data_IF_518764188716
#
_entry.id   IF_518764188716
#
_cell.length_a   1.000
_cell.length_b   1.000
_cell.length_c   1.000
_cell.angle_alpha   90.00
_cell.angle_beta   90.00
_cell.angle_gamma   90.00
#
_symmetry.space_group_name_H-M   'P 1'
#
loop_
_entity.id
_entity.type
_entity.pdbx_description
1 polymer ?
#
# COMPACT_ATOMS: atom_id res chain seq x y z
N UNK A 1 -8.40 -2.94 -5.27
CA UNK A 1 -7.11 -2.78 -5.51
C UNK A 1 -7.07 -1.59 -6.93
N UNK A 2 -8.22 -1.08 -7.82
CA UNK A 2 -8.00 -0.03 -8.86
C UNK A 2 -8.27 1.18 -7.99
N UNK A 3 -9.03 1.80 -7.08
CA UNK A 3 -9.82 1.89 -6.37
C UNK A 3 -8.39 2.68 -5.44
N UNK A 4 -7.78 1.76 -4.41
CA UNK A 4 -6.39 2.44 -3.92
C UNK A 4 -5.67 3.06 -4.72
N UNK A 5 -5.03 2.33 -6.41
CA UNK A 5 -4.12 2.96 -6.62
C UNK A 5 -4.55 4.36 -7.46
N UNK A 6 -5.99 4.90 -7.67
CA UNK A 6 -6.33 6.05 -8.20
C UNK A 6 -6.24 6.81 -6.70
N UNK A 7 -6.98 7.17 -5.70
CA UNK A 7 -7.06 7.78 -4.55
C UNK A 7 -4.88 8.22 -4.15
N UNK A 8 -4.32 6.70 -4.13
CA UNK A 8 -2.65 7.55 -4.14
C UNK A 8 -2.31 8.40 -5.20
N UNK A 9 -2.49 7.94 -6.36
CA UNK A 9 -2.40 9.32 -7.54
C UNK A 9 -2.70 10.56 -7.07
N UNK A 10 -3.89 10.65 -6.54
CA UNK A 10 -4.86 11.95 -6.17
C UNK A 10 -4.23 12.07 -4.99
N UNK A 11 -3.50 11.99 -4.31
CA UNK A 11 -2.73 12.32 -3.14
C UNK A 11 -1.42 12.60 -3.25
N UNK A 12 -0.96 11.97 -4.28
CA UNK A 12 0.96 12.40 -4.14
C UNK A 12 0.77 13.32 -5.85
N UNK A 13 -0.31 13.71 -6.48
CA UNK A 13 -0.31 14.70 -7.37
C UNK A 13 0.11 15.92 -7.12
N UNK A 14 -0.71 16.38 -6.04
CA UNK A 14 -0.67 17.73 -5.61
C UNK A 14 1.03 17.65 -4.70
N UNK A 15 1.35 17.06 -4.64
CA UNK A 15 3.11 17.58 -3.67
C UNK A 15 3.72 17.17 -4.45
N UNK A 16 3.49 16.61 -6.19
CA UNK A 16 4.49 16.50 -7.10
C UNK A 16 4.49 17.64 -8.14
N UNK A 17 3.08 17.91 -8.29
CA UNK A 17 2.84 19.28 -9.25
C UNK A 17 3.35 20.22 -8.92
N UNK A 18 4.83 20.38 -8.89
CA UNK A 18 5.22 21.40 -8.77
C UNK A 18 6.91 21.92 -8.51
N UNK A 19 7.38 20.34 -8.34
CA UNK A 19 8.97 20.14 -7.79
C UNK A 19 9.91 19.98 -9.02
N UNK A 20 9.70 20.35 -10.22
CA UNK A 20 10.40 20.69 -11.09
C UNK A 20 11.46 19.13 -11.50
N UNK A 21 11.19 17.73 -10.77
CA UNK A 21 11.75 16.42 -10.64
C UNK A 21 11.39 16.05 -12.08
N UNK A 22 12.65 15.30 -12.34
CA UNK A 22 12.60 14.46 -13.46
C UNK A 22 11.48 13.57 -13.59
N UNK A 23 11.33 12.98 -14.69
CA UNK A 23 9.47 12.24 -14.67
C UNK A 23 9.91 10.80 -14.56
N UNK A 24 11.20 10.54 -14.94
CA UNK A 24 12.30 9.28 -14.52
C UNK A 24 11.96 8.17 -12.74
N UNK A 25 12.36 9.88 -12.07
CA UNK A 25 12.34 9.48 -10.40
C UNK A 25 10.99 9.59 -9.97
N UNK A 26 9.82 10.53 -10.42
CA UNK A 26 8.53 10.59 -10.01
C UNK A 26 8.08 9.06 -10.04
N UNK A 27 8.56 8.63 -11.41
CA UNK A 27 7.46 7.27 -11.70
C UNK A 27 8.09 5.98 -10.51
N UNK A 28 9.77 6.08 -10.09
CA UNK A 28 9.90 4.90 -9.43
C UNK A 28 9.46 5.03 -8.04
N UNK A 29 9.24 6.26 -7.72
CA UNK A 29 8.85 6.80 -6.04
C UNK A 29 7.24 6.29 -6.32
N UNK A 30 6.39 6.18 -7.19
CA UNK A 30 5.19 6.07 -7.74
C UNK A 30 4.91 4.31 -7.55
N UNK A 31 5.83 3.92 -8.19
CA UNK A 31 5.71 2.67 -8.07
C UNK A 31 6.20 2.03 -6.57
N UNK A 32 6.98 2.56 -6.25
CA UNK A 32 7.47 1.73 -4.27
C UNK A 32 6.45 2.20 -3.88
N UNK A 33 5.93 3.31 -3.78
CA UNK A 33 4.87 3.79 -3.06
C UNK A 33 3.01 2.86 -2.84
N UNK A 34 2.98 2.45 -4.16
CA UNK A 34 1.79 1.37 -5.30
C UNK A 34 2.36 0.04 -4.32
N UNK A 35 3.28 -0.13 -4.94
CA UNK A 35 3.67 -1.61 -4.04
C UNK A 35 3.46 -1.71 -3.04
N UNK A 36 4.11 -1.17 -1.77
CA UNK A 36 3.66 -0.71 -0.36
C UNK A 36 2.22 -1.47 0.15
N UNK A 37 1.26 -0.29 -0.63
CA UNK A 37 0.14 -0.16 -0.29
C UNK A 37 -1.18 -1.65 -0.99
N UNK A 38 -0.40 -2.07 -2.02
CA UNK A 38 -0.70 -3.44 -2.40
C UNK A 38 -0.50 -4.83 -1.30
N UNK A 39 0.43 -4.22 -0.88
CA UNK A 39 0.68 -5.76 0.21
C UNK A 39 0.01 -5.18 1.30
N UNK A 40 -0.44 -3.81 1.61
CA UNK A 40 -1.61 -3.60 3.00
C UNK A 40 -2.71 -4.06 2.35
N UNK A 41 -3.38 -4.02 1.26
CA UNK A 41 -4.24 -3.95 1.22
C UNK A 41 -5.00 -5.53 0.69
N UNK A 42 -4.05 -6.49 0.45
CA UNK A 42 -3.87 -7.75 0.19
C UNK A 42 -4.74 -8.85 1.53
N UNK A 43 -4.45 -7.89 2.52
CA UNK A 43 -5.62 -9.15 3.94
C UNK A 43 -6.79 -8.44 3.84
N UNK A 44 -6.75 -7.04 3.71
CA UNK A 44 -8.33 -6.42 3.44
C UNK A 44 -9.01 -7.11 2.17
N UNK A 45 -8.70 -7.53 1.58
CA UNK A 45 -9.39 -7.66 0.61
C UNK A 45 -9.84 -9.11 0.59
N UNK A 46 -8.92 -10.23 0.93
CA UNK A 46 -9.44 -11.21 1.38
C UNK A 46 -10.70 -11.34 2.62
N UNK A 47 -9.88 -10.38 3.40
CA UNK A 47 -11.29 -10.96 4.87
C UNK A 47 -12.69 -9.86 4.29
N UNK A 48 -12.57 -9.19 3.50
CA UNK A 48 -13.63 -8.87 2.78
C UNK A 48 -14.70 -10.01 1.71
N UNK A 49 -13.54 -10.52 0.62
CA UNK A 49 -13.77 -11.29 0.29
C UNK A 49 -14.89 -12.99 0.58
N UNK A 50 -13.69 -13.12 2.15
CA UNK A 50 -14.63 -14.62 2.33
C UNK A 50 -15.78 -13.56 3.35
N UNK A 51 -16.07 -12.96 3.76
CA UNK A 51 -17.34 -11.75 4.17
C UNK A 51 -18.75 -12.33 3.44
N UNK A 52 -18.28 -11.71 2.02
CA UNK A 52 -19.15 -11.87 0.72
C UNK A 52 -19.58 -13.46 0.06
N UNK A 53 -18.60 -14.37 0.45
CA UNK A 53 -18.39 -15.67 0.13
C UNK A 53 -19.78 -15.80 1.43
N UNK A 54 -19.26 -16.24 2.79
CA UNK A 54 -19.99 -16.87 3.44
C UNK A 54 -21.92 -16.16 3.60
N UNK A 55 -21.84 -14.72 2.93
CA UNK A 55 -23.13 -14.15 3.22
C UNK A 55 -23.92 -14.70 2.18
N UNK A 56 -23.43 -15.33 0.88
CA UNK A 56 -24.02 -15.54 0.04
C UNK A 56 -24.24 -17.25 0.29
N UNK A 57 -23.52 -17.98 0.83
CA UNK A 57 -24.14 -19.17 1.24
C UNK A 57 -24.97 -18.85 2.43
N UNK A 58 -25.10 -18.22 3.36
CA UNK A 58 -25.96 -17.73 4.13
C UNK A 58 -27.41 -17.72 3.18
N UNK A 59 -27.47 -16.64 2.84
CA UNK A 59 -28.71 -16.46 1.70
C UNK A 59 -29.14 -17.66 0.76
N UNK A 60 -28.52 -18.23 0.71
CA UNK A 60 -28.95 -19.16 -0.61
C UNK A 60 -29.12 -20.87 0.30
N UNK A 61 -28.86 -20.87 1.57
CA UNK A 61 -29.28 -21.47 2.66
C UNK A 61 -28.70 -22.99 2.01
N UNK A 62 -27.85 -23.17 1.21
CA UNK A 62 -27.11 -24.35 1.09
C UNK A 62 -26.25 -24.47 2.25
N UNK A 63 -25.66 -23.25 3.15
CA UNK A 63 -24.84 -23.73 4.64
C UNK A 63 -25.86 -24.54 5.62
N UNK A 64 -27.16 -24.19 5.62
CA UNK A 64 -28.27 -24.93 6.31
C UNK A 64 -28.45 -26.58 5.79
N UNK A 65 -28.53 -26.66 4.83
CA UNK A 65 -28.64 -27.77 3.49
C UNK A 65 -27.72 -28.54 4.13
N UNK A 66 -26.25 -28.12 3.98
CA UNK A 66 -25.21 -29.00 4.67
C UNK A 66 -25.19 -29.21 5.74
N UNK A 67 -25.84 -28.50 6.70
CA UNK A 67 -25.74 -28.88 8.00
C UNK A 67 -26.58 -29.84 9.03
N UNK A 68 -28.01 -30.10 7.57
CA UNK A 68 -29.03 -30.71 8.10
C UNK A 68 -28.84 -31.96 7.08
N UNK A 69 -28.04 -32.49 6.44
CA UNK A 69 -27.85 -33.05 5.81
C UNK A 69 -26.46 -34.50 5.98
N UNK A 70 -26.19 -33.73 7.74
CA UNK A 70 -25.22 -34.89 8.78
C UNK A 70 -23.72 -34.60 8.78
N UNK A 71 -23.46 -33.55 7.39
CA UNK A 71 -22.28 -33.34 6.83
C UNK A 71 -21.48 -32.08 7.54
N UNK A 72 -20.61 -32.70 8.31
CA UNK A 72 -19.97 -31.44 9.18
C UNK A 72 -19.36 -30.02 8.57
N UNK A 73 -19.81 -29.02 9.06
CA UNK A 73 -19.83 -27.75 8.72
C UNK A 73 -18.04 -27.43 8.65
N UNK A 74 -17.12 -28.04 9.51
CA UNK A 74 -16.08 -28.40 9.70
C UNK A 74 -15.34 -28.57 8.62
N UNK A 75 -15.84 -29.62 7.82
CA UNK A 75 -15.23 -30.00 6.28
C UNK A 75 -15.08 -29.30 5.27
N UNK A 76 -16.38 -28.08 5.48
CA UNK A 76 -16.11 -26.45 3.84
C UNK A 76 -15.31 -25.91 4.90
N UNK A 77 -14.87 -25.72 6.08
CA UNK A 77 -13.96 -24.37 6.45
C UNK A 77 -12.57 -25.10 6.21
N UNK A 78 -12.44 -26.55 6.23
CA UNK A 78 -10.82 -27.00 5.74
C UNK A 78 -10.22 -26.39 4.59
N UNK A 79 -10.87 -26.18 3.50
CA UNK A 79 -10.18 -25.50 2.22
C UNK A 79 -9.77 -24.31 2.58
N UNK A 80 -10.71 -23.22 3.43
CA UNK A 80 -11.05 -21.91 3.81
C UNK A 80 -9.45 -21.82 4.44
N UNK A 81 -9.17 -22.91 5.42
CA UNK A 81 -7.99 -22.39 6.57
C UNK A 81 -6.91 -22.56 5.79
N UNK A 82 -7.09 -23.94 4.70
CA UNK A 82 -5.63 -23.91 4.16
C UNK A 82 -5.11 -22.45 2.98
N UNK A 83 -6.07 -21.91 2.86
CA UNK A 83 -6.01 -20.40 1.71
C UNK A 83 -5.42 -19.89 2.87
N UNK A 84 -6.33 -19.39 3.96
CA UNK A 84 -5.61 -18.43 5.07
C UNK A 84 -4.34 -18.45 5.13
N UNK A 85 -3.93 -19.71 5.43
CA UNK A 85 -2.71 -20.28 6.29
C UNK A 85 -1.73 -19.68 4.90
N UNK A 86 -1.83 -20.11 3.82
CA UNK A 86 -0.75 -19.65 2.50
C UNK A 86 -0.73 -18.43 1.97
N UNK A 87 -1.68 -17.66 1.96
CA UNK A 87 -1.77 -16.55 1.91
C UNK A 87 -0.96 -15.58 3.06
N UNK A 88 -1.38 -16.38 4.50
CA UNK A 88 -0.63 -15.48 5.44
C UNK A 88 0.63 -15.43 5.71
N UNK A 89 0.95 -16.51 4.74
CA UNK A 89 2.43 -16.72 4.49
C UNK A 89 3.38 -15.65 3.89
N UNK A 90 2.40 -15.77 2.60
CA UNK A 90 2.87 -14.88 1.51
C UNK A 90 2.70 -13.50 2.07
N UNK A 91 1.97 -12.79 2.69
CA UNK A 91 1.67 -11.26 2.93
C UNK A 91 2.96 -11.32 4.20
N UNK A 92 2.79 -12.01 5.16
CA UNK A 92 4.05 -11.79 6.02
C UNK A 92 5.68 -11.74 5.52
N UNK A 93 5.89 -13.24 4.37
CA UNK A 93 7.34 -12.93 3.87
C UNK A 93 7.39 -11.61 3.01
N UNK A 94 6.18 -11.03 2.04
CA UNK A 94 5.97 -9.76 1.91
C UNK A 94 6.31 -8.25 2.89
N UNK A 95 5.61 -8.56 3.95
CA UNK A 95 5.71 -7.66 4.74
C UNK A 95 7.04 -7.41 5.15
N UNK A 96 7.61 -8.62 5.38
CA UNK A 96 8.93 -8.89 6.24
C UNK A 96 10.08 -8.02 5.13
N UNK A 97 10.41 -8.31 3.77
CA UNK A 97 11.62 -8.15 3.44
C UNK A 97 10.95 -6.82 2.35
N UNK A 98 9.73 -6.72 1.66
CA UNK A 98 9.41 -5.82 0.60
C UNK A 98 9.18 -4.40 1.23
N UNK A 99 8.30 -4.09 2.65
CA UNK A 99 7.93 -2.66 3.15
C UNK A 99 9.54 -2.14 3.61
N UNK A 100 10.45 -2.88 4.03
CA UNK A 100 11.26 -1.95 4.91
C UNK A 100 12.57 -1.51 3.33
N UNK A 101 12.32 -2.65 2.26
CA UNK A 101 12.73 -2.03 1.03
C UNK A 101 12.28 -1.00 0.40
N UNK A 102 11.25 -0.54 0.24
CA UNK A 102 10.50 0.38 -0.06
C UNK A 102 10.52 1.57 0.51
N UNK A 103 10.64 1.23 2.18
CA UNK A 103 10.54 2.55 3.19
C UNK A 103 11.99 2.98 3.20
N UNK A 104 12.50 2.43 2.66
CA UNK A 104 14.09 3.25 2.53
C UNK A 104 14.49 3.74 1.57
N UNK A 105 14.53 2.77 0.25
CA UNK A 105 14.30 3.79 -0.80
C UNK A 105 13.21 5.06 -0.99
N UNK A 106 11.81 5.02 -0.53
CA UNK A 106 11.00 6.39 -0.10
C UNK A 106 11.59 7.59 0.17
N UNK A 107 12.06 7.21 1.19
CA UNK A 107 13.06 8.13 2.15
C UNK A 107 14.29 8.77 1.51
N UNK A 108 14.60 7.75 0.81
CA UNK A 108 16.14 8.54 0.11
C UNK A 108 15.73 9.55 -1.01
N UNK A 109 14.76 9.04 -2.03
CA UNK A 109 14.20 9.71 -2.59
C UNK A 109 13.61 11.14 -2.37
N UNK A 110 12.70 11.01 -1.46
CA UNK A 110 12.17 12.06 -1.10
C UNK A 110 13.23 13.09 -0.29
N UNK A 111 14.33 12.58 0.41
CA UNK A 111 15.25 13.36 0.40
C UNK A 111 16.53 13.90 -0.28
N UNK A 112 16.54 13.23 -1.75
CA UNK A 112 17.00 13.82 -2.62
C UNK A 112 16.21 14.85 -3.40
N UNK A 113 15.23 14.94 -2.98
CA UNK A 113 13.74 15.78 -3.67
C UNK A 113 14.03 17.53 -2.91
N UNK A 114 14.34 17.10 -1.64
CA UNK A 114 13.80 17.97 -0.97
C UNK A 114 15.47 18.82 -0.54
N UNK A 115 16.62 17.67 -0.47
CA UNK A 115 17.81 18.25 -0.91
C UNK A 115 18.15 19.01 -2.41
N UNK A 116 17.79 18.79 -3.10
CA UNK A 116 17.43 19.28 -4.69
C UNK A 116 17.33 21.04 -4.42
N UNK A 117 16.26 21.29 -4.09
CA UNK A 117 15.62 22.43 -3.26
C UNK A 117 16.69 23.24 -2.64
N UNK A 118 17.40 22.68 -1.41
CA UNK A 118 17.97 23.36 -0.59
C UNK A 118 18.98 24.02 -0.95
N UNK A 119 19.65 24.07 -2.30
CA UNK A 119 20.59 25.08 -2.41
C UNK A 119 20.08 26.16 -2.65
N UNK A 120 19.22 26.43 -3.01
CA UNK A 120 18.14 27.99 -3.42
C UNK A 120 18.13 28.81 -1.73
N UNK A 121 17.26 27.84 -1.03
CA UNK A 121 17.27 28.32 0.66
C UNK A 121 18.01 28.59 1.40
N UNK A 122 19.36 27.75 1.52
CA UNK A 122 20.84 28.35 1.94
C UNK A 122 21.35 29.76 1.38
N UNK A 123 21.22 29.39 -0.07
CA UNK A 123 21.88 30.91 -0.72
C UNK A 123 21.12 32.03 -0.23
N UNK A 124 19.68 31.88 -0.57
CA UNK A 124 18.80 33.35 0.01
C UNK A 124 19.11 33.54 1.32
N UNK A 125 18.69 32.26 2.40
CA UNK A 125 19.15 33.33 3.94
C UNK A 125 20.62 33.72 4.30
N UNK A 126 21.56 33.25 3.56
CA UNK A 126 23.46 33.61 3.60
C UNK A 126 23.49 34.80 2.66
N UNK A 127 22.72 35.24 1.58
CA UNK A 127 22.60 36.52 0.74
C UNK A 127 21.43 37.60 1.76
N UNK A 128 20.76 37.63 2.59
CA UNK A 128 19.69 37.99 3.29
C UNK A 128 20.54 38.35 4.71
N UNK A 129 21.66 38.12 5.44
CA UNK A 129 22.07 38.15 6.12
C UNK A 129 23.71 38.92 5.88
N UNK A 130 24.28 38.79 4.76
CA UNK A 130 25.09 39.65 3.82
C UNK A 130 24.62 41.23 3.86
N UNK A 131 23.26 41.63 3.42
CA UNK A 131 22.78 42.16 3.38
C UNK A 131 22.26 43.12 4.51
N UNK A 132 22.15 42.60 5.48
CA UNK A 132 21.53 43.31 6.79
C UNK A 132 22.42 43.70 7.94
N UNK A 133 24.33 43.53 7.19
CA UNK A 133 25.50 43.83 7.64
C UNK A 133 26.32 45.05 7.17
N UNK A 134 25.67 46.05 6.42
CA UNK A 134 26.30 46.90 5.89
C UNK A 134 25.46 48.10 6.51
#
# INVERSE_FOLDING_TARGET
>A
MFVLLMQTVWKYVDDLVGKGLDFGTIGLFLFYMSATLLILAMPIAILISSIMTFGNLGESFELVAIKSSGISLLRFMRPLMFVAILLSGITFLFANYVIPYANLKSITLYNDIMYKNLPLIYRKVFLLNTHLCH
#
